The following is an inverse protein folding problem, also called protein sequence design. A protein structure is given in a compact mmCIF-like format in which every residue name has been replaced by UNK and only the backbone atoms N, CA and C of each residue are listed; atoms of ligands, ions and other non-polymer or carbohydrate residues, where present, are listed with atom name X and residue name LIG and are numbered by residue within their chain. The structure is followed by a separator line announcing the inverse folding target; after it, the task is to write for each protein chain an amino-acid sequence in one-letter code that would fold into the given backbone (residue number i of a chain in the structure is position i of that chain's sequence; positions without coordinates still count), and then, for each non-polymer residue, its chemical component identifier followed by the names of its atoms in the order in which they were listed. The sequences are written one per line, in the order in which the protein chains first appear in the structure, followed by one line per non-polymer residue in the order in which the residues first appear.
data_IF_124025000448
#
_entry.id   IF_124025000448
#
_cell.length_a   1.000
_cell.length_b   1.000
_cell.length_c   1.000
_cell.angle_alpha   90.00
_cell.angle_beta   90.00
_cell.angle_gamma   90.00
#
_symmetry.space_group_name_H-M   'P 1'
#
loop_
_entity.id
_entity.type
_entity.pdbx_description
1 polymer ?
#
# COMPACT_ATOMS: atom_id res chain seq x y z
N UNK A 1 3.90 33.36 20.73
CA UNK A 1 4.92 32.20 20.05
C UNK A 1 5.38 31.41 20.28
N UNK A 2 4.26 30.34 19.87
CA UNK A 2 5.24 29.19 19.89
C UNK A 2 5.89 28.36 18.44
N UNK A 3 7.04 28.17 18.63
CA UNK A 3 7.99 27.61 17.49
C UNK A 3 6.98 26.59 16.24
N UNK A 4 6.93 27.43 14.64
CA UNK A 4 6.26 26.39 14.24
C UNK A 4 7.27 25.08 13.73
N UNK A 5 6.77 24.04 14.39
CA UNK A 5 7.36 22.36 13.74
C UNK A 5 7.48 22.60 12.38
N UNK A 6 8.83 22.61 12.11
CA UNK A 6 9.43 22.35 10.91
C UNK A 6 9.48 20.59 10.81
N UNK A 7 8.56 20.66 9.60
CA UNK A 7 8.10 19.88 8.68
C UNK A 7 9.42 19.12 8.34
N UNK A 8 9.06 17.67 8.73
CA UNK A 8 10.34 16.58 8.84
C UNK A 8 10.73 16.02 7.49
N UNK A 9 12.18 16.42 7.01
CA UNK A 9 12.49 16.09 5.56
C UNK A 9 11.98 14.97 4.49
N UNK A 10 11.22 13.64 5.41
CA UNK A 10 10.53 12.62 5.34
C UNK A 10 9.34 12.98 4.55
N UNK A 11 8.49 14.23 5.07
CA UNK A 11 7.24 14.65 4.36
C UNK A 11 7.63 15.16 3.35
N UNK A 12 8.95 16.04 3.13
CA UNK A 12 8.69 16.55 1.72
C UNK A 12 9.20 15.60 0.82
N UNK A 13 9.81 14.69 1.22
CA UNK A 13 10.27 13.81 -0.07
C UNK A 13 8.98 12.78 -0.62
N UNK A 14 7.78 12.41 0.49
CA UNK A 14 7.00 11.17 -0.25
C UNK A 14 5.80 12.49 -1.02
N UNK A 15 6.07 14.12 -0.37
CA UNK A 15 4.96 15.04 -1.19
C UNK A 15 5.81 14.80 -3.12
N UNK A 16 6.80 14.93 -3.17
CA UNK A 16 7.53 14.44 -4.31
C UNK A 16 7.62 13.12 -5.44
N UNK A 17 7.03 12.26 -4.69
CA UNK A 17 6.90 10.63 -5.11
C UNK A 17 5.39 10.28 -5.64
N UNK A 18 4.91 11.22 -4.53
CA UNK A 18 3.32 11.04 -4.70
C UNK A 18 2.00 11.91 -5.25
N UNK A 19 1.07 11.51 -5.80
CA UNK A 19 0.28 12.94 -6.61
C UNK A 19 -0.67 11.91 -6.25
N UNK A 20 -1.88 12.72 -5.51
CA UNK A 20 -3.00 13.20 -5.08
C UNK A 20 -3.93 13.77 -6.24
N UNK A 21 -4.74 13.09 -6.29
CA UNK A 21 -5.83 14.17 -7.57
C UNK A 21 -7.68 13.36 -7.48
N UNK A 22 -8.52 14.06 -7.93
CA UNK A 22 -10.29 14.04 -7.75
C UNK A 22 -10.25 14.50 -8.98
N UNK A 23 -11.41 13.78 -9.64
CA UNK A 23 -11.58 13.63 -10.29
C UNK A 23 -13.22 14.32 -10.54
N UNK A 24 -13.83 14.58 -11.74
CA UNK A 24 -15.44 15.14 -11.54
C UNK A 24 -16.46 14.64 -10.96
N UNK A 25 -15.71 12.86 -11.03
CA UNK A 25 -17.11 12.55 -10.01
C UNK A 25 -16.69 12.13 -8.80
N UNK A 26 -15.77 12.83 -8.24
CA UNK A 26 -15.37 12.75 -6.95
C UNK A 26 -14.79 11.45 -6.53
N UNK A 27 -14.20 11.06 -7.47
CA UNK A 27 -12.83 9.82 -7.67
C UNK A 27 -11.44 10.42 -6.69
N UNK A 28 -11.30 9.92 -5.83
CA UNK A 28 -9.92 10.08 -5.29
C UNK A 28 -8.66 9.08 -5.73
N UNK A 29 -7.70 9.89 -6.66
CA UNK A 29 -6.90 8.48 -7.79
C UNK A 29 -5.23 9.31 -6.71
N UNK A 30 -4.21 8.12 -6.70
CA UNK A 30 -3.20 8.19 -6.01
C UNK A 30 -2.03 8.51 -7.20
N UNK A 31 -1.10 8.72 -7.94
CA UNK A 31 -0.22 8.34 -8.85
C UNK A 31 0.99 8.41 -8.03
N UNK A 32 1.70 7.27 -7.77
CA UNK A 32 3.14 6.92 -7.05
C UNK A 32 3.93 7.09 -8.30
N UNK A 33 4.79 7.88 -8.19
CA UNK A 33 5.75 8.27 -9.18
C UNK A 33 7.12 7.08 -9.40
N UNK A 34 7.66 6.45 -8.84
CA UNK A 34 8.40 6.12 -8.32
C UNK A 34 8.38 4.59 -9.34
N UNK A 35 7.02 3.77 -9.59
CA UNK A 35 6.45 2.90 -9.91
C UNK A 35 5.64 2.99 -10.78
N UNK A 36 5.51 4.38 -11.89
CA UNK A 36 3.97 4.40 -12.39
C UNK A 36 2.79 3.80 -11.95
N UNK A 37 2.62 3.36 -10.89
CA UNK A 37 0.96 3.62 -10.34
C UNK A 37 0.27 4.07 -10.28
N UNK A 38 -1.21 4.13 -10.38
CA UNK A 38 -2.13 5.16 -10.72
C UNK A 38 -3.45 4.09 -9.94
N UNK A 39 -3.55 4.64 -9.15
CA UNK A 39 -4.58 3.21 -8.09
C UNK A 39 -5.87 4.24 -7.47
N UNK A 40 -6.97 3.87 -7.49
CA UNK A 40 -8.29 4.61 -7.49
C UNK A 40 -8.56 4.68 -5.57
N UNK A 41 -8.07 5.73 -5.10
CA UNK A 41 -8.33 5.91 -3.44
C UNK A 41 -9.50 5.33 -3.09
N UNK A 42 -10.53 5.78 -3.81
CA UNK A 42 -12.20 5.44 -3.60
C UNK A 42 -12.60 4.05 -3.73
N UNK A 43 -12.03 3.24 -4.58
CA UNK A 43 -12.43 1.69 -4.54
C UNK A 43 -11.97 1.08 -3.15
N UNK A 44 -10.26 1.44 -3.02
CA UNK A 44 -9.77 0.76 -2.09
C UNK A 44 -9.90 1.03 -0.34
N UNK A 45 -10.91 2.50 -0.40
CA UNK A 45 -10.87 3.16 0.89
C UNK A 45 -11.46 1.78 2.10
N UNK A 46 -12.48 0.89 1.78
CA UNK A 46 -12.44 -0.10 2.87
C UNK A 46 -11.37 -1.12 3.20
N UNK A 47 -10.95 -1.44 2.26
CA UNK A 47 -9.49 -2.25 2.44
C UNK A 47 -8.23 -1.70 2.47
N UNK A 48 -7.99 -0.26 2.89
CA UNK A 48 -6.72 -0.32 2.60
C UNK A 48 -5.77 -0.35 4.51
N UNK A 49 -6.73 -1.07 5.59
CA UNK A 49 -5.85 -1.31 6.63
C UNK A 49 -5.35 -3.00 6.13
N UNK A 50 -5.18 -3.28 4.88
CA UNK A 50 -4.52 -4.33 4.44
C UNK A 50 -3.16 -4.35 4.54
N UNK A 51 -2.47 -3.06 4.42
CA UNK A 51 -0.83 -2.88 4.59
C UNK A 51 -1.10 -1.74 5.56
N UNK A 52 -0.50 -1.86 6.64
CA UNK A 52 -0.16 -0.55 7.66
C UNK A 52 1.50 -0.63 7.83
N UNK A 53 2.17 0.60 8.90
CA UNK A 53 3.18 0.30 9.76
C UNK A 53 3.08 -0.08 11.24
N UNK A 54 4.08 -1.55 11.22
CA UNK A 54 3.77 -1.84 12.53
C UNK A 54 4.87 -1.34 13.45
N UNK A 55 5.69 -0.08 13.10
CA UNK A 55 6.75 0.34 14.12
C UNK A 55 8.15 0.26 13.51
N UNK A 56 8.98 0.44 14.38
CA UNK A 56 10.28 0.11 13.53
C UNK A 56 11.10 -1.15 14.38
N UNK A 57 11.92 -1.57 13.79
CA UNK A 57 13.04 -3.44 14.00
C UNK A 57 14.08 -2.85 13.93
N UNK A 58 14.49 -2.76 15.97
CA UNK A 58 16.33 -2.47 16.09
C UNK A 58 16.17 -0.65 16.42
N UNK A 59 17.82 -0.71 16.52
CA UNK A 59 18.17 0.99 16.97
C UNK A 59 18.84 1.83 15.42
N UNK A 60 17.78 1.00 14.47
CA UNK A 60 17.90 1.85 13.38
C UNK A 60 15.97 1.85 12.69
N UNK A 61 16.38 2.74 11.54
CA UNK A 61 14.93 3.13 10.98
C UNK A 61 14.04 2.43 10.05
N UNK A 62 14.07 0.97 10.56
CA UNK A 62 13.69 -0.29 9.12
C UNK A 62 12.32 -0.37 9.80
N UNK A 63 11.22 0.00 9.18
CA UNK A 63 10.11 0.74 9.03
C UNK A 63 9.18 -1.23 8.89
N UNK A 64 8.65 -1.44 10.06
CA UNK A 64 8.08 -2.98 10.11
C UNK A 64 6.20 -2.42 9.18
N UNK A 65 6.97 -3.01 7.93
CA UNK A 65 4.75 -3.45 7.15
C UNK A 65 3.94 -4.45 7.73
N UNK A 66 3.37 -4.51 8.17
CA UNK A 66 2.20 -5.31 8.20
C UNK A 66 1.18 -5.53 7.38
N UNK A 67 1.06 -6.48 6.72
CA UNK A 67 0.30 -6.98 5.70
C UNK A 67 -1.11 -8.03 6.45
N UNK A 68 -1.93 -7.81 6.18
CA UNK A 68 -2.72 -8.30 7.13
C UNK A 68 -4.29 -9.06 6.39
N UNK A 69 -3.84 -9.90 5.89
CA UNK A 69 -5.37 -10.53 4.51
C UNK A 69 -6.57 -10.47 5.55
N UNK A 70 -6.61 -10.60 7.21
CA UNK A 70 -8.41 -10.27 6.88
C UNK A 70 -8.98 -9.16 6.59
N UNK A 71 -8.36 -7.93 6.01
CA UNK A 71 -8.90 -6.32 5.34
C UNK A 71 -8.65 -7.04 4.04
N UNK A 72 -8.37 -8.00 3.55
CA UNK A 72 -9.00 -8.50 1.95
C UNK A 72 -10.78 -8.50 1.83
N UNK A 73 -10.92 -8.00 0.66
CA UNK A 73 -12.12 -8.15 -0.39
C UNK A 73 -12.60 -9.58 0.00
N UNK A 74 -13.67 -9.90 -0.02
CA UNK A 74 -14.18 -11.29 0.01
C UNK A 74 -14.44 -11.25 -2.09
N UNK A 75 -14.20 -12.61 -2.72
CA UNK A 75 -14.35 -12.53 -3.99
C UNK A 75 -15.82 -12.43 -4.52
N UNK A 76 -16.76 -12.29 -3.59
CA UNK A 76 -18.40 -12.15 -3.57
C UNK A 76 -18.51 -10.51 -4.04
N UNK A 77 -17.83 -9.78 -3.69
CA UNK A 77 -18.60 -8.28 -4.01
C UNK A 77 -18.21 -8.19 -5.56
N UNK A 78 -19.28 -6.99 -5.91
CA UNK A 78 -18.93 -6.52 -6.86
C UNK A 78 -17.73 -5.93 -7.30
N UNK A 79 -17.24 -5.86 -8.57
CA UNK A 79 -15.95 -5.20 -8.91
C UNK A 79 -14.43 -5.96 -8.84
N UNK A 80 -15.03 -6.64 -7.57
CA UNK A 80 -13.82 -7.73 -7.24
C UNK A 80 -12.49 -7.64 -7.90
N UNK A 81 -12.07 -7.88 -9.05
CA UNK A 81 -10.78 -7.84 -9.39
C UNK A 81 -10.55 -6.47 -9.62
N UNK A 82 -11.25 -5.49 -10.01
CA UNK A 82 -10.77 -4.15 -10.02
C UNK A 82 -10.26 -3.66 -8.54
N UNK A 83 -11.35 -4.03 -7.63
CA UNK A 83 -10.73 -3.62 -6.25
C UNK A 83 -9.14 -4.39 -6.11
N UNK A 84 -8.70 -5.32 -6.16
CA UNK A 84 -7.85 -5.99 -5.82
C UNK A 84 -6.55 -5.19 -6.46
N UNK A 85 -6.80 -5.14 -8.14
CA UNK A 85 -5.91 -4.64 -8.76
C UNK A 85 -5.58 -3.40 -8.59
N UNK A 86 -6.39 -2.54 -7.78
CA UNK A 86 -6.26 -1.10 -7.31
C UNK A 86 -5.13 -1.58 -5.72
N UNK A 87 -5.99 -2.29 -5.02
CA UNK A 87 -5.00 -2.65 -4.15
C UNK A 87 -3.51 -3.22 -3.72
N UNK A 88 -3.49 -3.85 -5.21
CA UNK A 88 -2.06 -4.69 -5.64
C UNK A 88 -1.20 -3.33 -5.38
N UNK A 89 -1.53 -2.78 -6.72
CA UNK A 89 -0.97 -0.93 -7.18
C UNK A 89 -0.66 -0.38 -6.14
N UNK A 90 -1.66 -0.06 -4.60
CA UNK A 90 -1.54 0.35 -4.01
C UNK A 90 -0.61 -0.17 -2.70
N UNK A 91 -0.23 -1.55 -2.43
CA UNK A 91 0.84 -2.05 -1.57
C UNK A 91 1.99 -1.88 -2.04
N UNK A 92 2.22 -2.10 -3.51
CA UNK A 92 3.30 -1.95 -4.36
C UNK A 92 3.81 -0.94 -4.06
N UNK A 93 3.02 0.70 -4.38
CA UNK A 93 3.66 1.62 -4.68
C UNK A 93 4.05 2.48 -3.12
N UNK A 94 2.97 1.76 -2.28
CA UNK A 94 4.13 2.16 -0.74
C UNK A 94 4.87 0.98 -0.25
N UNK A 95 5.20 -0.23 -0.55
CA UNK A 95 6.19 -0.29 -0.64
C UNK A 95 7.46 0.38 -0.96
N UNK A 96 7.29 0.79 -2.54
CA UNK A 96 8.57 1.53 -3.28
C UNK A 96 8.44 2.85 -2.74
N UNK A 97 7.85 3.66 -1.86
CA UNK A 97 8.11 4.64 -1.05
C UNK A 97 8.57 4.43 0.02
N UNK A 98 8.68 3.33 0.78
CA UNK A 98 9.30 2.66 1.98
C UNK A 98 10.87 2.41 1.63
N UNK A 99 10.78 1.60 0.70
CA UNK A 99 12.49 1.62 -0.34
C UNK A 99 13.80 2.48 0.00
N UNK A 100 13.23 3.61 -0.03
CA UNK A 100 14.52 3.99 0.57
C UNK A 100 14.83 3.95 2.67
N UNK A 101 14.20 3.36 3.39
CA UNK A 101 14.88 2.44 4.25
C UNK A 101 14.90 0.73 4.23
N UNK A 102 15.02 0.25 4.85
CA UNK A 102 15.27 -1.36 4.78
C UNK A 102 14.06 -1.36 5.78
N UNK A 103 13.12 -2.42 4.88
CA UNK A 103 11.56 -2.59 5.66
C UNK A 103 11.40 -4.02 5.82
N UNK A 104 10.81 -4.57 6.89
CA UNK A 104 10.39 -5.99 7.15
C UNK A 104 8.96 -5.90 6.86
N UNK A 105 9.01 -6.56 5.71
CA UNK A 105 7.59 -6.85 5.67
C UNK A 105 6.88 -8.37 6.28
N UNK A 106 6.29 -8.17 7.36
CA UNK A 106 5.46 -9.29 7.98
C UNK A 106 4.00 -9.55 7.72
N UNK A 107 3.67 -10.81 7.29
CA UNK A 107 2.93 -11.16 6.82
C UNK A 107 1.31 -12.05 7.35
N UNK A 108 0.24 -11.35 7.78
CA UNK A 108 -0.76 -11.73 9.18
C UNK A 108 -1.69 -12.62 8.28
N UNK A 109 -2.01 -13.76 8.44
CA UNK A 109 -3.20 -14.31 8.06
C UNK A 109 -4.56 -14.64 8.67
N UNK A 110 -4.23 -14.57 10.15
CA UNK A 110 -5.26 -15.01 11.40
C UNK A 110 -6.78 -14.77 10.71
N UNK A 111 -7.51 -16.12 10.58
CA UNK A 111 -8.90 -15.87 10.51
C UNK A 111 -9.08 -15.65 9.15
N UNK A 112 -8.40 -15.66 7.96
CA UNK A 112 -8.46 -15.24 6.43
C UNK A 112 -9.72 -16.50 5.55
N UNK A 113 -10.24 -16.04 5.71
CA UNK A 113 -11.29 -17.17 4.83
C UNK A 113 -10.47 -17.41 3.26
N UNK A 114 -10.69 -18.43 2.80
CA UNK A 114 -9.71 -19.24 1.70
C UNK A 114 -10.61 -17.83 0.53
N UNK A 115 -11.94 -17.43 0.70
CA UNK A 115 -12.54 -16.62 -0.49
C UNK A 115 -12.15 -15.29 -0.46
N UNK A 116 -11.06 -15.47 0.63
CA UNK A 116 -9.88 -13.72 0.39
C UNK A 116 -8.60 -13.86 0.00
N UNK A 117 -8.33 -15.17 0.19
CA UNK A 117 -7.07 -15.41 -0.51
C UNK A 117 -6.67 -15.42 -2.38
N UNK A 118 -6.41 -14.16 -2.99
CA UNK A 118 -5.79 -14.15 -4.33
C UNK A 118 -5.24 -15.61 -4.92
N UNK A 119 -5.69 -15.53 -6.31
CA UNK A 119 -5.07 -16.29 -6.91
C UNK A 119 -3.44 -16.90 -6.34
N UNK A 120 -3.08 -18.14 -6.39
CA UNK A 120 -1.07 -18.23 -6.55
C UNK A 120 -0.68 -17.76 -7.53
N UNK A 121 -1.34 -17.53 -9.01
CA UNK A 121 -0.55 -16.44 -9.84
C UNK A 121 -0.65 -15.31 -9.83
N UNK A 122 -1.89 -14.37 -9.12
CA UNK A 122 -1.51 -13.56 -8.61
C UNK A 122 0.00 -13.20 -7.76
N UNK A 123 -0.18 -13.89 -6.94
CA UNK A 123 0.88 -13.48 -5.71
C UNK A 123 2.19 -13.77 -6.28
N UNK A 124 2.37 -14.64 -7.29
CA UNK A 124 3.27 -15.01 -7.99
C UNK A 124 3.88 -13.99 -9.25
N UNK A 125 2.90 -12.82 -9.40
CA UNK A 125 2.47 -11.78 -10.69
C UNK A 125 3.05 -10.81 -9.23
N UNK A 126 2.71 -10.71 -8.26
CA UNK A 126 3.24 -10.06 -6.98
C UNK A 126 4.83 -9.79 -6.75
N UNK A 127 5.19 -11.51 -6.30
CA UNK A 127 6.62 -11.76 -6.44
C UNK A 127 7.14 -11.46 -7.49
N UNK A 128 7.39 -11.70 -8.65
CA UNK A 128 7.62 -11.38 -9.95
C UNK A 128 7.51 -9.41 -9.94
N UNK A 129 6.84 -8.51 -9.63
CA UNK A 129 6.95 -7.25 -9.52
C UNK A 129 7.72 -6.94 -8.44
N UNK A 130 7.57 -7.15 -7.13
CA UNK A 130 8.77 -6.74 -6.15
C UNK A 130 9.85 -7.86 -6.10
N UNK A 131 10.15 -8.59 -7.72
CA UNK A 131 11.46 -9.40 -7.85
C UNK A 131 12.60 -8.08 -8.38
N UNK A 132 13.33 -7.93 -7.28
CA UNK A 132 14.53 -7.25 -6.94
C UNK A 132 15.50 -8.49 -7.92
N UNK A 133 16.09 -7.60 -8.79
CA UNK A 133 17.58 -8.58 -9.07
C UNK A 133 18.41 -8.79 -7.68
#
# INVERSE_FOLDING_TARGET
DLPKVNGTPEASFVETLVSDMEDQSGRRWRIFLMGEHKVDLTAIEPYRKVVSHGGYYGDSLNAIVVFATCYLPESSIPNYQYIMDNLFRYIIGTLDLLVADDYMLIYLSGCTSRSKIPSIGWLKRCYQATGRR
#
